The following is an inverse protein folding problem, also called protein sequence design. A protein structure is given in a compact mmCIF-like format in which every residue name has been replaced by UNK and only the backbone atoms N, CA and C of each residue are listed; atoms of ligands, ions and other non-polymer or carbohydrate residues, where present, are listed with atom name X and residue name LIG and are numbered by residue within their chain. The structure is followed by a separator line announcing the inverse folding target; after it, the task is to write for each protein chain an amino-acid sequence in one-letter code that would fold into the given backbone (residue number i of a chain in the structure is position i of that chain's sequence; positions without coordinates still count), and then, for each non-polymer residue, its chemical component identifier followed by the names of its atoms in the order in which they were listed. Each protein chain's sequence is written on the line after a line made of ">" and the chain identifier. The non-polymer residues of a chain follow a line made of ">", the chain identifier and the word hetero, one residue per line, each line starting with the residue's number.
data_IF_273514119151
#
_entry.id   IF_273514119151
#
_cell.length_a   1.000
_cell.length_b   1.000
_cell.length_c   1.000
_cell.angle_alpha   90.00
_cell.angle_beta   90.00
_cell.angle_gamma   90.00
#
_symmetry.space_group_name_H-M   'P 1'
#
loop_
_entity.id
_entity.type
_entity.pdbx_description
1 polymer ?
#
# COMPACT_ATOMS: atom_id res chain seq x y z
N UNK A 1 55.74 13.61 -1.26
CA UNK A 1 54.95 12.89 -1.12
C UNK A 1 53.98 13.26 -0.20
N UNK A 2 52.53 13.60 -0.87
CA UNK A 2 51.09 14.45 -0.24
C UNK A 2 50.22 13.10 -0.90
N UNK A 3 50.28 12.45 0.41
CA UNK A 3 48.58 11.48 0.74
C UNK A 3 47.69 12.34 0.58
N UNK A 4 46.92 11.91 -0.83
CA UNK A 4 45.53 12.56 -1.36
C UNK A 4 44.46 11.32 0.07
N UNK A 5 43.74 11.80 0.71
CA UNK A 5 42.50 11.34 1.18
C UNK A 5 41.20 11.43 0.27
N UNK A 6 41.28 10.18 -0.58
CA UNK A 6 39.61 10.66 -0.62
C UNK A 6 38.56 9.92 0.34
N UNK A 7 37.75 11.29 0.47
CA UNK A 7 36.61 10.83 1.42
C UNK A 7 35.72 10.15 0.15
N UNK A 8 35.36 8.99 0.76
CA UNK A 8 34.57 8.40 0.24
C UNK A 8 32.75 9.68 0.46
N UNK A 9 32.15 9.67 -0.89
CA UNK A 9 30.90 10.42 -0.46
C UNK A 9 29.76 10.01 0.08
N UNK A 10 29.39 10.95 1.21
CA UNK A 10 28.66 10.85 2.22
C UNK A 10 27.11 10.82 1.33
N UNK A 11 26.26 9.42 1.94
CA UNK A 11 25.44 9.52 1.36
C UNK A 11 24.01 10.89 1.72
N UNK A 12 23.87 11.81 0.92
CA UNK A 12 22.65 12.65 1.39
C UNK A 12 21.71 12.13 2.45
N UNK A 13 21.38 12.61 3.42
CA UNK A 13 20.54 12.23 4.06
C UNK A 13 19.14 13.17 3.53
N UNK A 14 18.15 12.63 2.92
CA UNK A 14 17.09 13.22 2.26
C UNK A 14 16.58 14.47 3.37
N UNK A 15 16.60 15.66 3.16
CA UNK A 15 15.74 16.75 3.96
C UNK A 15 14.61 16.07 4.36
N UNK A 16 14.35 16.87 5.48
CA UNK A 16 12.46 16.73 5.89
C UNK A 16 11.87 17.75 4.72
N UNK A 17 10.47 16.48 3.75
CA UNK A 17 10.14 17.25 3.29
C UNK A 17 9.30 18.52 3.97
N UNK A 18 9.14 19.62 3.66
CA UNK A 18 8.42 20.79 3.93
C UNK A 18 7.05 20.23 4.95
N UNK A 19 6.92 20.52 6.10
CA UNK A 19 6.18 20.29 6.88
C UNK A 19 4.82 19.85 6.27
N UNK A 20 4.16 18.86 6.43
CA UNK A 20 2.55 18.99 5.73
C UNK A 20 2.05 19.45 6.61
N UNK A 21 0.61 20.15 6.32
CA UNK A 21 -0.50 20.59 6.99
C UNK A 21 -1.02 19.32 8.02
N UNK A 22 -0.93 19.57 9.29
CA UNK A 22 -1.42 18.74 10.42
C UNK A 22 -3.10 18.70 10.29
N UNK A 23 -3.54 17.77 10.28
CA UNK A 23 -5.27 17.51 10.06
C UNK A 23 -5.89 18.17 11.54
N UNK A 24 -6.73 18.93 10.87
CA UNK A 24 -7.78 19.36 12.31
C UNK A 24 -8.72 18.00 12.52
N UNK A 25 -8.42 17.21 12.17
CA UNK A 25 -9.04 16.20 12.90
C UNK A 25 -8.21 15.34 14.05
N UNK A 26 -6.82 15.98 13.99
CA UNK A 26 -5.85 15.59 15.20
C UNK A 26 -6.81 16.03 16.46
N UNK A 27 -7.01 17.49 16.28
CA UNK A 27 -7.83 18.36 17.60
C UNK A 27 -9.35 17.67 18.51
N UNK A 28 -9.81 16.65 17.41
CA UNK A 28 -10.70 16.06 17.78
C UNK A 28 -10.39 14.72 19.36
N UNK A 29 -11.45 14.36 20.38
CA UNK A 29 -11.19 14.14 21.48
C UNK A 29 -10.42 12.65 21.76
N UNK A 30 -9.24 12.78 22.11
CA UNK A 30 -9.10 11.32 22.23
C UNK A 30 -7.84 10.93 21.17
N UNK A 31 -7.60 11.58 20.15
CA UNK A 31 -6.53 11.49 19.21
C UNK A 31 -5.37 11.32 19.61
N UNK A 32 -4.67 9.97 19.33
CA UNK A 32 -3.39 10.30 19.41
C UNK A 32 -2.45 10.37 17.96
N UNK A 33 -1.60 11.18 17.88
CA UNK A 33 -1.09 11.44 16.55
C UNK A 33 0.03 9.97 16.19
N UNK A 34 0.07 9.91 14.83
CA UNK A 34 0.40 8.92 14.25
C UNK A 34 1.98 9.67 13.54
N UNK A 35 3.11 8.75 13.50
CA UNK A 35 4.36 8.83 13.11
C UNK A 35 4.73 8.33 11.74
N UNK A 36 5.95 8.69 11.38
CA UNK A 36 6.62 8.22 10.12
C UNK A 36 5.90 8.61 8.59
N UNK A 37 5.08 7.61 8.15
CA UNK A 37 4.64 8.01 6.79
C UNK A 37 3.54 9.10 7.00
N UNK A 38 2.66 8.48 8.31
CA UNK A 38 1.30 8.99 8.33
C UNK A 38 1.63 10.58 9.53
N UNK A 39 2.46 10.94 9.59
CA UNK A 39 2.42 12.21 10.72
C UNK A 39 1.58 13.07 9.81
N UNK A 40 0.95 13.81 11.09
CA UNK A 40 -0.14 14.73 10.46
C UNK A 40 -1.40 14.33 10.92
N UNK A 41 -1.64 12.92 11.01
CA UNK A 41 -3.10 12.49 11.02
C UNK A 41 -3.21 11.67 12.52
N UNK A 42 -4.49 11.33 12.59
CA UNK A 42 -4.55 10.60 13.65
C UNK A 42 -4.35 8.68 13.55
N UNK A 43 -3.27 8.13 14.70
CA UNK A 43 -3.12 6.59 14.97
C UNK A 43 -4.74 6.12 15.56
N UNK A 44 -4.91 7.06 16.23
CA UNK A 44 -6.24 6.44 16.89
C UNK A 44 -7.00 7.76 17.80
N UNK A 45 -7.96 7.47 18.07
CA UNK A 45 -9.52 8.29 18.63
C UNK A 45 -9.45 7.57 20.29
N UNK A 46 -8.42 6.73 21.04
CA UNK A 46 -9.00 6.21 22.67
C UNK A 46 -8.95 4.69 22.12
N UNK A 47 -9.88 4.21 21.54
CA UNK A 47 -10.21 3.07 21.57
C UNK A 47 -9.65 2.19 20.32
N UNK A 48 -8.07 1.35 19.64
CA UNK A 48 -8.25 0.91 18.95
C UNK A 48 -9.26 0.11 17.49
N UNK A 49 -9.14 -1.03 18.97
CA UNK A 49 -9.96 -2.29 18.94
C UNK A 49 -11.66 -1.72 18.49
N UNK A 50 -12.18 -1.04 19.26
CA UNK A 50 -13.85 -0.26 18.54
C UNK A 50 -14.12 0.43 17.65
N UNK A 51 -12.50 1.02 17.27
CA UNK A 51 -12.25 2.03 15.62
C UNK A 51 -12.49 0.82 15.09
N UNK A 52 -11.37 -0.45 14.79
CA UNK A 52 -11.52 -1.90 13.77
C UNK A 52 -12.74 -1.73 13.75
N UNK A 53 -13.41 -2.78 14.82
CA UNK A 53 -15.03 -2.69 14.49
C UNK A 53 -15.56 -2.55 13.97
N UNK A 54 -15.89 -0.90 14.32
CA UNK A 54 -16.53 0.19 13.91
C UNK A 54 -16.25 0.31 12.06
N UNK A 55 -14.88 0.28 11.93
CA UNK A 55 -14.65 0.38 10.77
C UNK A 55 -14.69 -1.16 9.22
N UNK A 56 -14.70 -2.28 10.16
CA UNK A 56 -14.80 -3.34 9.57
C UNK A 56 -16.75 -3.40 9.21
N UNK A 57 -17.34 -2.86 10.57
CA UNK A 57 -18.74 -3.44 9.94
C UNK A 57 -19.18 -2.58 9.28
N UNK A 58 -18.76 -1.66 9.08
CA UNK A 58 -18.96 -0.04 8.37
C UNK A 58 -19.39 -0.55 6.92
N UNK A 59 -19.28 -1.82 6.43
CA UNK A 59 -19.51 -2.04 5.04
C UNK A 59 -20.84 -2.22 4.95
N UNK A 60 -21.18 -3.34 6.10
CA UNK A 60 -22.92 -3.31 5.61
C UNK A 60 -23.69 -2.29 6.20
N UNK A 61 -23.15 -1.53 6.69
CA UNK A 61 -24.16 -0.53 7.53
C UNK A 61 -25.13 0.15 6.44
N UNK A 62 -26.55 0.66 6.89
CA UNK A 62 -26.93 1.10 6.18
C UNK A 62 -26.76 2.88 5.64
N UNK A 63 -27.49 3.23 4.51
CA UNK A 63 -27.28 4.74 4.09
C UNK A 63 -27.30 5.59 4.78
N UNK A 64 -28.40 5.13 5.88
CA UNK A 64 -28.27 6.49 6.88
C UNK A 64 -27.80 6.69 8.00
N UNK A 65 -26.92 5.84 8.00
CA UNK A 65 -25.65 5.22 9.48
C UNK A 65 -24.44 6.42 8.95
N UNK A 66 -24.39 6.75 10.39
CA UNK A 66 -23.37 7.56 10.04
C UNK A 66 -21.65 6.65 9.89
N UNK A 67 -21.25 7.88 8.22
CA UNK A 67 -20.06 7.04 7.80
C UNK A 67 -18.81 6.92 8.51
N UNK A 68 -17.82 5.36 8.66
CA UNK A 68 -17.57 5.36 9.23
C UNK A 68 -15.57 6.03 8.42
N UNK A 69 -15.15 7.24 8.58
CA UNK A 69 -14.43 7.45 8.50
C UNK A 69 -12.82 7.47 8.55
N UNK A 70 -11.72 7.49 7.83
CA UNK A 70 -10.10 7.40 8.47
C UNK A 70 -9.62 8.53 8.11
N UNK A 71 -8.87 9.19 8.79
CA UNK A 71 -8.01 10.04 7.94
C UNK A 71 -6.52 9.91 7.56
N UNK A 72 -6.73 9.95 6.11
CA UNK A 72 -5.08 9.85 5.20
C UNK A 72 -4.92 11.17 4.83
N UNK A 73 -5.18 11.86 4.88
CA UNK A 73 -4.56 13.33 4.90
C UNK A 73 -2.74 13.30 4.72
N UNK A 74 -1.94 12.34 4.93
CA UNK A 74 -0.97 12.06 5.67
C UNK A 74 -0.27 11.60 3.82
N UNK A 75 -1.43 11.17 2.56
CA UNK A 75 -1.16 10.59 1.21
C UNK A 75 -0.84 11.96 0.60
N UNK A 76 -0.35 12.11 -0.66
CA UNK A 76 -0.08 12.54 -1.51
C UNK A 76 -1.81 12.97 -2.90
N UNK A 77 -1.66 13.90 -3.50
CA UNK A 77 -2.47 14.06 -4.60
C UNK A 77 -1.66 14.67 -5.32
N UNK A 78 -1.89 14.15 -6.76
CA UNK A 78 -1.17 14.55 -7.48
C UNK A 78 -2.53 14.27 -9.30
N UNK A 79 -1.89 16.04 -9.85
CA UNK A 79 -3.66 15.72 -11.15
C UNK A 79 -2.66 15.65 -12.10
N UNK A 80 -3.10 15.19 -12.94
CA UNK A 80 -2.59 14.81 -14.24
C UNK A 80 -3.90 15.35 -15.43
N UNK A 81 -4.00 16.78 -15.55
CA UNK A 81 -4.84 17.03 -16.78
C UNK A 81 -4.51 17.16 -18.55
N UNK A 82 -5.19 17.13 -18.88
CA UNK A 82 -5.13 17.24 -20.75
C UNK A 82 -5.40 16.27 -21.70
N UNK A 83 -5.26 16.21 -22.35
CA UNK A 83 -6.08 15.47 -23.86
C UNK A 83 -5.12 14.34 -24.13
N UNK A 84 -3.99 14.31 -23.83
CA UNK A 84 -2.96 12.92 -23.67
C UNK A 84 -3.02 12.26 -22.23
N UNK A 85 -3.36 12.77 -21.36
CA UNK A 85 -3.14 11.93 -19.88
C UNK A 85 -3.75 10.51 -19.85
N UNK A 86 -3.75 10.08 -20.65
CA UNK A 86 -4.61 8.61 -20.49
C UNK A 86 -3.87 7.95 -21.56
N UNK A 87 -3.80 8.22 -22.81
CA UNK A 87 -2.57 7.08 -23.52
C UNK A 87 -1.08 7.72 -23.26
N UNK A 88 -0.75 8.35 -22.52
CA UNK A 88 0.62 9.03 -22.45
C UNK A 88 0.98 8.17 -21.23
N UNK A 89 0.12 8.15 -19.89
CA UNK A 89 0.27 7.75 -19.00
C UNK A 89 0.05 5.82 -19.09
N UNK A 90 -0.50 5.91 -19.95
CA UNK A 90 -0.20 4.02 -20.46
C UNK A 90 0.39 3.46 -21.05
N UNK A 91 1.50 4.90 -21.55
CA UNK A 91 2.59 4.27 -22.37
C UNK A 91 3.95 3.95 -21.45
N UNK A 92 3.65 4.69 -19.77
CA UNK A 92 4.74 4.53 -19.20
C UNK A 92 4.48 3.56 -17.95
N UNK A 93 3.19 3.32 -17.69
CA UNK A 93 2.51 2.86 -16.54
C UNK A 93 2.93 1.01 -16.41
N UNK A 94 2.61 0.27 -15.94
CA UNK A 94 2.70 -0.91 -16.46
C UNK A 94 0.92 -1.59 -16.26
N UNK A 95 -0.05 -0.25 -15.99
CA UNK A 95 -1.42 -0.67 -16.24
C UNK A 95 -1.92 -0.16 -17.53
N UNK A 96 -3.66 -0.36 -18.05
CA UNK A 96 -4.27 0.59 -19.15
C UNK A 96 -4.58 1.44 -18.41
N UNK A 97 -4.63 2.59 -18.97
CA UNK A 97 -5.52 3.40 -18.49
C UNK A 97 -6.45 4.38 -19.28
N UNK A 98 -5.99 4.16 -20.71
CA UNK A 98 -6.25 4.57 -21.77
C UNK A 98 -7.84 3.91 -22.09
N UNK A 99 -8.91 4.76 -22.33
CA UNK A 99 -10.39 4.39 -22.13
C UNK A 99 -11.27 4.30 -20.74
N UNK A 100 -10.27 4.93 -19.53
CA UNK A 100 -11.13 5.06 -18.12
C UNK A 100 -12.08 6.15 -18.78
N UNK A 101 -13.31 6.07 -17.95
CA UNK A 101 -14.49 7.13 -17.83
C UNK A 101 -14.59 7.69 -16.71
N UNK A 102 -15.02 8.91 -16.55
CA UNK A 102 -15.59 9.47 -14.83
C UNK A 102 -15.70 9.26 -14.35
N UNK A 103 -15.61 8.58 -12.97
CA UNK A 103 -15.63 7.89 -12.03
C UNK A 103 -14.81 6.32 -11.57
N UNK A 104 -14.54 5.79 -12.68
CA UNK A 104 -13.25 5.02 -13.16
C UNK A 104 -12.36 5.34 -12.44
N UNK A 105 -11.67 3.65 -11.36
CA UNK A 105 -10.58 3.81 -10.28
C UNK A 105 -9.64 3.39 -10.73
N UNK A 106 -8.50 2.46 -11.29
CA UNK A 106 -7.46 2.13 -11.58
C UNK A 106 -6.04 2.14 -9.83
N UNK A 107 -5.65 1.03 -10.34
CA UNK A 107 -4.44 0.70 -9.66
C UNK A 107 -2.91 0.45 -10.59
N UNK A 108 -2.08 1.29 -10.80
CA UNK A 108 -0.28 1.17 -11.56
C UNK A 108 0.57 1.24 -11.11
N UNK A 109 1.59 0.66 -11.35
CA UNK A 109 3.06 0.75 -10.70
C UNK A 109 3.51 2.14 -12.23
N UNK A 110 4.47 2.96 -11.91
CA UNK A 110 5.78 2.96 -12.72
C UNK A 110 7.03 2.28 -11.88
N UNK A 111 7.84 1.78 -12.84
CA UNK A 111 8.55 0.95 -12.66
C UNK A 111 10.37 1.79 -13.39
N UNK A 112 11.16 1.19 -12.68
CA UNK A 112 13.13 1.60 -12.90
C UNK A 112 13.28 0.65 -14.56
N UNK A 113 13.98 0.71 -15.28
CA UNK A 113 14.44 -0.15 -16.03
C UNK A 113 14.60 -1.42 -15.80
N UNK A 114 15.34 -1.93 -14.38
CA UNK A 114 15.17 -2.66 -13.72
C UNK A 114 13.75 -3.71 -13.21
N UNK A 115 12.69 -2.98 -13.79
CA UNK A 115 11.31 -3.66 -13.60
C UNK A 115 11.39 -3.12 -11.38
N UNK A 116 11.55 -2.54 -10.50
CA UNK A 116 11.61 -2.44 -9.56
C UNK A 116 10.54 -1.37 -9.48
N UNK A 117 9.44 -1.21 -8.37
CA UNK A 117 8.92 -0.17 -8.08
C UNK A 117 9.43 1.02 -8.02
N UNK A 118 9.24 2.03 -8.50
CA UNK A 118 9.45 3.34 -8.08
C UNK A 118 8.08 4.24 -7.35
N UNK A 119 7.26 4.33 -8.19
CA UNK A 119 5.78 4.29 -7.72
C UNK A 119 4.29 3.48 -7.61
N UNK A 120 3.61 3.66 -7.09
CA UNK A 120 2.43 2.78 -6.76
C UNK A 120 1.04 3.68 -6.52
N UNK A 121 0.69 4.31 -7.79
CA UNK A 121 -0.38 5.24 -7.66
C UNK A 121 -1.91 4.52 -8.09
N UNK A 122 -2.61 5.05 -7.33
CA UNK A 122 -4.36 4.82 -7.10
C UNK A 122 -4.61 6.10 -7.95
N UNK A 123 -5.40 5.54 -9.34
CA UNK A 123 -5.70 6.41 -10.17
C UNK A 123 -7.33 7.16 -10.29
N UNK A 124 -7.76 7.95 -10.15
CA UNK A 124 -9.37 7.76 -10.39
C UNK A 124 -9.41 9.08 -11.66
N UNK A 125 -10.52 9.03 -12.42
CA UNK A 125 -10.19 9.53 -13.51
C UNK A 125 -12.13 10.29 -13.18
N UNK A 126 -11.88 11.90 -13.90
CA UNK A 126 -13.21 13.04 -13.01
C UNK A 126 -13.83 13.19 -14.56
N UNK A 127 -13.10 12.52 -16.06
CA UNK A 127 -13.21 12.97 -17.36
C UNK A 127 -12.35 14.35 -18.04
N UNK A 128 -12.08 15.33 -16.87
CA UNK A 128 -10.95 16.42 -17.48
C UNK A 128 -9.38 15.56 -17.29
N UNK A 129 -9.27 15.43 -16.34
CA UNK A 129 -8.40 14.91 -15.23
C UNK A 129 -8.28 13.45 -14.58
N UNK A 130 -6.77 12.91 -14.74
CA UNK A 130 -6.49 11.35 -13.78
C UNK A 130 -6.12 12.14 -12.11
N UNK A 131 -6.49 11.95 -11.59
CA UNK A 131 -6.34 12.17 -9.77
C UNK A 131 -5.30 11.20 -9.16
N UNK A 132 -3.85 11.26 -9.19
CA UNK A 132 -3.13 10.05 -8.23
C UNK A 132 -3.36 10.27 -6.57
N UNK A 133 -3.75 9.18 -6.17
CA UNK A 133 -2.75 9.31 -5.01
C UNK A 133 -2.20 8.43 -4.50
N UNK A 134 -0.99 8.54 -3.53
CA UNK A 134 0.08 8.58 -3.46
C UNK A 134 0.97 8.57 -2.17
N UNK A 135 2.16 7.55 -1.49
CA UNK A 135 2.33 7.97 0.05
C UNK A 135 2.66 9.49 -0.25
N UNK A 136 3.03 10.10 0.57
CA UNK A 136 2.68 11.60 0.35
C UNK A 136 4.37 12.36 0.00
N UNK A 137 5.18 11.69 0.80
CA UNK A 137 6.71 11.66 0.32
C UNK A 137 6.90 11.61 -0.76
N UNK A 138 6.35 10.83 -1.98
CA UNK A 138 6.20 10.54 -2.84
C UNK A 138 5.57 11.77 -3.87
N UNK A 139 4.74 12.43 -3.70
CA UNK A 139 3.65 13.26 -4.41
C UNK A 139 4.97 14.45 -5.46
N UNK A 140 5.45 15.15 -4.67
CA UNK A 140 6.47 16.25 -5.14
C UNK A 140 7.49 15.14 -5.88
N UNK A 141 8.40 14.32 -5.68
CA UNK A 141 9.04 13.31 -6.54
C UNK A 141 8.18 12.92 -7.93
N UNK A 142 7.11 12.25 -7.54
CA UNK A 142 6.07 11.87 -8.85
C UNK A 142 6.14 12.89 -9.74
N UNK A 143 5.22 14.32 -9.42
CA UNK A 143 5.43 15.22 -10.43
C UNK A 143 6.50 15.77 -10.92
N UNK A 144 7.32 16.11 -10.16
CA UNK A 144 8.83 15.89 -10.94
C UNK A 144 9.25 15.07 -12.13
N UNK A 145 9.06 13.56 -11.61
CA UNK A 145 9.56 12.52 -12.30
C UNK A 145 8.65 12.67 -13.76
N UNK A 146 7.06 13.29 -13.19
CA UNK A 146 5.72 13.31 -14.58
C UNK A 146 6.07 14.34 -15.64
N UNK A 147 7.09 15.43 -14.65
CA UNK A 147 6.83 16.53 -15.67
C UNK A 147 8.37 16.54 -16.37
N UNK A 148 9.40 15.52 -15.92
CA UNK A 148 10.69 15.44 -16.88
C UNK A 148 9.88 14.45 -17.90
N UNK A 149 8.89 13.43 -17.91
CA UNK A 149 8.61 12.44 -18.89
C UNK A 149 7.56 12.95 -19.54
N UNK A 150 6.84 13.71 -19.62
CA UNK A 150 5.71 14.42 -20.71
C UNK A 150 6.11 15.09 -22.08
N UNK A 151 7.39 14.97 -22.31
CA UNK A 151 8.47 15.79 -23.24
C UNK A 151 6.94 16.72 -23.88
N UNK A 152 6.11 16.24 -25.19
CA UNK A 152 6.22 17.03 -26.03
C UNK A 152 3.70 16.78 -26.15
N UNK A 153 3.85 16.03 -25.04
CA UNK A 153 2.66 15.39 -24.01
C UNK A 153 1.74 16.51 -23.97
N UNK A 154 0.45 16.82 -24.53
CA UNK A 154 -0.56 18.23 -24.13
C UNK A 154 -1.38 17.45 -22.54
N UNK A 155 -0.38 17.61 -21.70
CA UNK A 155 -0.63 17.63 -20.30
C UNK A 155 -0.31 18.60 -19.60
N UNK A 156 -0.60 19.04 -18.03
CA UNK A 156 0.04 19.24 -16.79
C UNK A 156 -0.32 18.43 -15.88
N UNK A 157 0.74 18.81 -14.88
CA UNK A 157 0.90 17.56 -13.95
C UNK A 157 1.30 18.74 -12.04
N UNK A 158 -0.09 18.48 -11.52
CA UNK A 158 0.60 19.28 -10.78
C UNK A 158 0.05 18.82 -9.35
N UNK A 159 0.97 19.04 -8.18
CA UNK A 159 0.81 18.55 -6.78
C UNK A 159 0.09 19.24 -5.59
N UNK A 160 -1.10 18.61 -5.66
CA UNK A 160 -2.35 19.61 -5.00
C UNK A 160 -2.24 18.89 -3.43
N UNK A 161 -1.33 18.39 -3.03
CA UNK A 161 -1.67 17.97 -1.57
C UNK A 161 -1.49 18.64 -0.51
N UNK A 162 -1.37 20.15 -0.75
CA UNK A 162 -1.88 21.28 0.41
C UNK A 162 -3.29 21.77 0.03
N UNK A 163 -3.72 21.36 -1.03
CA UNK A 163 -5.31 21.86 -1.02
C UNK A 163 -6.02 20.48 -0.75
N UNK A 164 -5.57 19.55 -1.33
CA UNK A 164 -6.51 18.27 -1.18
C UNK A 164 -6.25 17.51 -0.42
N UNK A 165 -7.01 16.47 1.02
CA UNK A 165 -7.13 15.78 1.55
C UNK A 165 -7.64 14.11 0.93
N UNK A 166 -7.48 13.36 1.86
CA UNK A 166 -7.46 12.16 1.76
C UNK A 166 -8.57 11.46 2.66
N UNK A 167 -9.71 10.44 2.11
CA UNK A 167 -10.39 9.99 3.61
C UNK A 167 -10.13 8.79 3.17
N UNK A 168 -10.36 7.85 4.08
CA UNK A 168 -10.99 6.08 3.76
C UNK A 168 -11.96 6.00 4.37
N UNK A 169 -12.85 5.12 3.93
CA UNK A 169 -13.72 4.23 4.51
C UNK A 169 -14.05 3.19 3.93
N UNK A 170 -14.69 2.12 4.81
CA UNK A 170 -15.31 0.34 4.33
C UNK A 170 -16.64 0.68 3.35
N UNK A 171 -16.79 1.45 3.54
CA UNK A 171 -18.30 1.60 2.67
C UNK A 171 -18.22 2.85 1.60
N UNK A 172 -19.17 2.87 0.13
CA UNK A 172 -18.82 3.68 -0.69
C UNK A 172 -19.50 4.97 -0.15
N UNK A 173 -19.11 6.17 -0.29
CA UNK A 173 -19.68 7.45 -0.12
C UNK A 173 -20.42 7.94 -1.11
N UNK A 174 -20.35 7.11 -2.22
CA UNK A 174 -21.77 7.54 -3.11
C UNK A 174 -22.60 6.81 -3.08
N UNK A 175 -23.71 6.88 -3.62
CA UNK A 175 -25.10 6.13 -2.91
C UNK A 175 -25.74 5.50 -4.32
N UNK A 176 -25.85 4.87 -4.29
CA UNK A 176 -26.29 3.77 -5.35
C UNK A 176 -27.22 4.79 -6.96
N UNK A 177 -28.34 6.30 -5.83
CA UNK A 177 -29.08 6.67 -6.59
C UNK A 177 -27.95 7.65 -7.47
N UNK A 178 -26.63 7.71 -7.20
CA UNK A 178 -25.59 9.10 -7.06
C UNK A 178 -25.50 10.32 -6.42
N UNK A 179 -26.05 10.09 -5.15
CA UNK A 179 -26.21 10.91 -3.86
C UNK A 179 -24.77 10.80 -3.41
N UNK A 180 -24.47 11.63 -2.65
CA UNK A 180 -23.11 11.34 -1.67
C UNK A 180 -23.58 11.34 -0.58
N UNK A 181 -22.80 10.52 0.45
CA UNK A 181 -23.19 10.40 1.92
C UNK A 181 -22.90 11.80 2.59
N UNK A 182 -23.72 11.92 3.58
CA UNK A 182 -24.10 13.78 3.97
C UNK A 182 -22.91 13.82 4.51
N UNK A 183 -22.01 12.98 5.47
CA UNK A 183 -20.95 13.61 5.46
C UNK A 183 -19.95 14.22 4.76
N UNK A 184 -20.10 13.72 3.40
CA UNK A 184 -18.87 14.11 2.57
C UNK A 184 -19.25 15.12 1.16
N UNK A 185 -20.90 15.57 1.28
CA UNK A 185 -21.53 16.28 0.29
C UNK A 185 -20.91 17.37 -0.24
N UNK A 186 -20.89 18.09 1.35
CA UNK A 186 -20.16 19.36 0.34
C UNK A 186 -19.28 19.75 -0.52
N UNK A 187 -17.47 18.49 -0.02
CA UNK A 187 -16.88 18.30 -0.52
C UNK A 187 -17.00 17.63 -1.95
N UNK A 188 -18.04 16.84 -2.66
CA UNK A 188 -18.55 16.09 -3.60
C UNK A 188 -17.19 15.32 -4.00
N UNK A 189 -16.41 14.06 -2.82
CA UNK A 189 -15.35 13.62 -3.03
C UNK A 189 -15.25 13.04 -4.81
N UNK A 190 -13.89 13.00 -5.31
CA UNK A 190 -13.62 11.70 -6.17
C UNK A 190 -13.16 10.62 -5.21
N UNK A 191 -13.74 9.45 -5.41
CA UNK A 191 -13.79 8.09 -4.58
C UNK A 191 -12.97 6.71 -5.93
N UNK A 192 -11.87 6.79 -5.53
CA UNK A 192 -11.14 5.65 -5.61
C UNK A 192 -11.42 3.98 -4.49
N UNK A 193 -11.97 2.96 -5.68
CA UNK A 193 -12.47 1.91 -4.88
C UNK A 193 -10.56 0.83 -5.08
N UNK A 194 -10.58 0.41 -4.53
CA UNK A 194 -8.72 -0.44 -4.05
C UNK A 194 -9.87 -1.84 -4.69
N UNK A 195 -9.00 -2.32 -5.73
CA UNK A 195 -9.25 -2.93 -6.90
C UNK A 195 -8.76 -4.55 -5.93
N UNK A 196 -8.11 -4.59 -4.90
CA UNK A 196 -7.71 -5.48 -4.39
C UNK A 196 -8.53 -6.77 -3.84
N UNK A 197 -9.72 -6.23 -3.89
CA UNK A 197 -10.87 -7.59 -3.83
C UNK A 197 -10.75 -8.28 -4.84
N UNK A 198 -10.82 -7.96 -6.04
CA UNK A 198 -10.64 -8.98 -7.83
C UNK A 198 -9.80 -8.62 -8.23
N UNK A 199 -9.03 -9.91 -8.89
CA UNK A 199 -8.13 -9.24 -10.01
C UNK A 199 -8.77 -8.94 -11.30
N UNK A 200 -7.70 -8.23 -11.22
CA UNK A 200 -7.82 -6.80 -12.76
C UNK A 200 -7.66 -7.83 -13.95
N UNK A 201 -8.50 -7.08 -14.92
CA UNK A 201 -8.41 -8.02 -16.41
C UNK A 201 -6.66 -7.96 -16.95
N UNK A 202 -6.62 -9.20 -17.81
CA UNK A 202 -5.21 -9.09 -17.90
C UNK A 202 -3.82 -9.50 -16.93
N UNK A 203 -4.57 -9.03 -15.32
CA UNK A 203 -3.54 -9.28 -14.73
C UNK A 203 -3.07 -10.74 -14.08
N UNK A 204 -1.99 -11.11 -13.59
CA UNK A 204 -1.80 -12.76 -12.75
C UNK A 204 -1.64 -12.48 -11.14
N UNK A 205 -2.40 -13.61 -10.55
CA UNK A 205 -2.02 -13.72 -9.38
C UNK A 205 -0.67 -14.90 -9.18
N UNK A 206 -0.04 -14.18 -8.30
CA UNK A 206 0.83 -15.00 -7.52
C UNK A 206 0.78 -15.58 -5.80
N UNK A 207 -0.51 -15.74 -5.60
CA UNK A 207 -1.05 -16.45 -4.33
C UNK A 207 -1.51 -17.34 -4.67
N UNK A 208 -1.68 -18.59 -4.30
CA UNK A 208 -2.09 -20.02 -3.85
C UNK A 208 -3.61 -19.84 -3.13
N UNK A 209 -4.08 -19.18 -2.71
CA UNK A 209 -5.03 -18.80 -1.90
C UNK A 209 -6.64 -19.29 -2.70
N UNK A 210 -6.21 -18.87 -3.93
CA UNK A 210 -7.58 -18.62 -4.71
C UNK A 210 -8.81 -18.18 -4.02
N UNK A 211 -10.16 -18.64 -4.03
CA UNK A 211 -10.98 -17.50 -3.91
C UNK A 211 -10.92 -18.00 -2.20
N UNK A 212 -10.10 -18.57 -1.54
CA UNK A 212 -10.07 -18.28 -0.23
C UNK A 212 -9.00 -16.98 0.22
N UNK A 213 -8.67 -16.31 -0.52
CA UNK A 213 -7.69 -14.78 -0.38
C UNK A 213 -8.23 -14.08 0.20
N UNK A 214 -8.01 -13.18 1.87
CA UNK A 214 -8.69 -12.61 2.67
C UNK A 214 -8.91 -11.23 1.93
N UNK A 215 -8.12 -11.11 0.78
CA UNK A 215 -8.23 -9.50 0.04
C UNK A 215 -9.94 -9.69 -0.53
N UNK A 216 -10.35 -11.04 -0.79
CA UNK A 216 -11.63 -11.06 -1.55
C UNK A 216 -13.11 -10.42 -1.01
N UNK A 217 -12.83 -9.83 0.47
CA UNK A 217 -13.26 -9.41 1.29
C UNK A 217 -13.31 -7.77 2.03
N UNK A 218 -12.02 -7.40 1.11
CA UNK A 218 -11.18 -6.38 1.51
C UNK A 218 -11.80 -4.84 0.63
N UNK A 219 -13.01 -4.33 1.43
CA UNK A 219 -13.67 -3.31 1.00
C UNK A 219 -12.77 -2.25 1.10
N UNK A 220 -12.59 -1.06 0.59
CA UNK A 220 -11.58 0.09 0.56
C UNK A 220 -12.06 1.29 -0.25
N UNK A 221 -12.57 2.45 0.34
CA UNK A 221 -12.29 3.51 -1.11
C UNK A 221 -11.67 4.69 -0.30
N UNK A 222 -11.10 5.23 -0.91
CA UNK A 222 -10.38 6.39 -0.86
C UNK A 222 -11.07 7.60 -1.39
N UNK A 223 -11.35 9.07 -0.89
CA UNK A 223 -11.93 9.97 -1.03
C UNK A 223 -10.80 11.01 -1.07
N UNK A 224 -11.05 11.74 -2.22
CA UNK A 224 -10.66 13.47 -2.43
C UNK A 224 -10.56 14.26 -2.36
N UNK A 225 -10.89 14.96 -0.94
CA UNK A 225 -11.36 15.91 -0.87
C UNK A 225 -11.28 17.39 -0.50
N UNK A 226 -11.64 18.32 -0.88
CA UNK A 226 -10.75 19.98 -0.54
C UNK A 226 -10.88 19.68 0.99
N UNK A 227 -9.53 20.50 1.32
CA UNK A 227 -9.05 20.54 3.02
C UNK A 227 -9.83 21.40 3.58
N UNK A 228 -10.48 21.94 3.24
CA UNK A 228 -11.18 22.84 3.69
C UNK A 228 -12.61 22.77 4.04
N UNK A 229 -12.66 21.03 4.30
CA UNK A 229 -14.43 20.83 4.56
C UNK A 229 -13.83 20.08 5.76
N UNK A 230 -12.60 19.98 6.17
CA UNK A 230 -11.93 18.73 7.32
C UNK A 230 -12.25 19.48 8.28
N UNK A 231 -12.43 20.72 8.89
CA UNK A 231 -13.26 21.68 10.24
C UNK A 231 -14.64 21.03 10.24
N UNK A 232 -15.39 21.41 9.13
CA UNK A 232 -16.73 21.22 9.36
C UNK A 232 -17.06 19.62 9.47
N UNK A 233 -16.12 19.02 8.81
CA UNK A 233 -16.47 17.28 9.13
C UNK A 233 -16.15 16.26 10.74
N UNK A 234 -15.40 17.03 11.02
CA UNK A 234 -15.06 17.33 12.79
C UNK A 234 -15.71 17.54 13.41
N UNK A 235 -17.17 18.49 13.20
CA UNK A 235 -17.96 19.04 13.81
C UNK A 235 -19.54 18.29 13.34
N UNK A 236 -19.02 17.35 12.61
CA UNK A 236 -20.84 16.56 11.94
C UNK A 236 -21.30 15.04 12.56
N UNK A 237 -21.93 15.07 12.81
CA UNK A 237 -23.08 13.87 13.31
C UNK A 237 -23.26 12.90 12.32
N UNK A 238 -23.07 13.19 11.09
CA UNK A 238 -22.77 11.94 9.82
C UNK A 238 -21.82 11.47 9.59
N UNK A 239 -20.49 11.71 10.36
CA UNK A 239 -19.26 10.94 10.41
C UNK A 239 -19.35 10.75 12.27
N UNK A 240 -18.20 9.43 11.51
CA UNK A 240 -17.58 8.70 13.01
C UNK A 240 -16.14 8.07 12.66
N UNK A 241 -15.34 8.89 13.61
CA UNK A 241 -14.02 8.34 13.08
C UNK A 241 -12.99 8.15 13.55
N UNK A 242 -12.23 6.78 13.07
CA UNK A 242 -11.07 5.30 13.48
C UNK A 242 -10.01 5.92 12.95
N UNK A 243 -9.08 5.65 13.39
CA UNK A 243 -7.50 6.18 13.42
C UNK A 243 -6.90 5.18 12.58
N UNK A 244 -5.78 5.37 12.18
CA UNK A 244 -4.92 5.03 11.19
C UNK A 244 -4.56 3.36 11.46
N UNK A 245 -4.65 2.55 12.93
CA UNK A 245 -4.33 1.53 13.53
C UNK A 245 -5.61 0.69 13.15
N UNK A 246 -6.64 1.54 13.35
CA UNK A 246 -7.86 0.27 12.41
C UNK A 246 -7.60 -0.01 11.08
N UNK A 247 -7.09 1.02 10.42
CA UNK A 247 -7.26 0.57 8.70
C UNK A 247 -5.99 -0.53 8.28
N UNK A 248 -4.99 -0.04 9.07
CA UNK A 248 -3.99 -0.75 8.92
C UNK A 248 -3.73 -2.58 9.65
N UNK A 249 -5.08 -2.69 10.37
CA UNK A 249 -5.19 -3.92 10.81
C UNK A 249 -6.10 -4.42 9.85
N UNK A 250 -7.24 -4.20 9.47
CA UNK A 250 -7.75 -4.45 8.22
C UNK A 250 -7.25 -4.35 6.39
N UNK A 251 -5.84 -4.12 6.50
CA UNK A 251 -5.15 -3.94 5.14
C UNK A 251 -3.96 -5.31 5.34
N UNK A 252 -3.70 -5.35 6.82
CA UNK A 252 -2.67 -6.32 7.16
C UNK A 252 -3.70 -7.82 6.99
N UNK A 253 -4.88 -7.78 6.91
CA UNK A 253 -5.38 -9.13 7.35
C UNK A 253 -5.58 -9.62 6.01
N UNK A 254 -6.51 -8.44 5.42
CA UNK A 254 -6.19 -8.26 3.61
C UNK A 254 -4.95 -8.73 3.32
N UNK A 255 -3.75 -9.19 3.44
CA UNK A 255 -2.48 -9.01 2.88
C UNK A 255 -2.54 -7.79 1.72
N UNK A 256 -2.77 -7.28 1.93
CA UNK A 256 -2.69 -5.48 1.27
C UNK A 256 -1.14 -4.88 1.37
N UNK A 257 -0.65 -5.08 0.38
CA UNK A 257 0.67 -4.60 0.54
C UNK A 257 0.63 -2.91 0.20
N UNK A 258 1.59 -2.04 1.15
CA UNK A 258 1.44 -0.54 1.04
C UNK A 258 3.17 -0.07 0.49
N UNK A 259 3.08 1.01 -0.21
CA UNK A 259 4.55 1.58 -0.80
C UNK A 259 4.79 2.13 0.57
N UNK A 260 6.73 2.13 0.88
CA UNK A 260 7.07 2.70 1.54
C UNK A 260 7.11 1.46 2.88
N UNK A 261 6.22 0.57 3.29
CA UNK A 261 6.24 -0.34 4.42
C UNK A 261 6.92 -1.93 3.52
N UNK A 262 5.88 -2.65 3.04
CA UNK A 262 5.92 -3.97 2.00
C UNK A 262 7.33 -3.44 1.02
N UNK A 263 6.81 -2.15 -0.30
CA UNK A 263 7.44 -2.06 -1.18
C UNK A 263 8.92 -1.35 -0.95
N UNK A 264 9.77 -1.50 -1.20
CA UNK A 264 11.03 -0.17 -1.16
C UNK A 264 11.63 -0.66 -2.64
N UNK A 265 12.69 0.69 -2.66
CA UNK A 265 13.49 0.62 -4.39
C UNK A 265 13.80 -0.80 -4.70
N UNK A 266 13.86 -1.41 -3.93
CA UNK A 266 14.37 -3.22 -4.45
C UNK A 266 12.94 -3.91 -5.41
N UNK A 267 11.99 -3.82 -4.61
CA UNK A 267 11.23 -4.46 -4.76
C UNK A 267 11.04 -4.22 -5.96
N UNK A 268 10.13 -6.01 -6.55
CA UNK A 268 9.54 -6.02 -8.12
C UNK A 268 8.57 -6.24 -7.87
N UNK A 269 7.10 -5.71 -8.99
CA UNK A 269 5.67 -6.27 -8.18
C UNK A 269 5.46 -7.76 -7.76
N UNK A 270 6.49 -8.73 -8.44
CA UNK A 270 6.07 -9.91 -8.24
C UNK A 270 6.13 -10.91 -6.56
N UNK A 271 6.90 -9.82 -5.92
CA UNK A 271 7.69 -10.09 -4.77
C UNK A 271 6.19 -10.17 -3.95
N UNK A 272 5.41 -8.83 -4.32
CA UNK A 272 3.90 -8.30 -3.15
C UNK A 272 2.89 -8.62 -4.00
N UNK A 273 2.60 -9.41 -4.94
CA UNK A 273 1.53 -10.02 -5.47
C UNK A 273 0.63 -8.27 -6.22
N UNK A 274 1.46 -7.64 -6.50
CA UNK A 274 1.12 -6.57 -7.11
C UNK A 274 0.60 -6.47 -8.74
N UNK A 275 1.37 -7.84 -9.27
CA UNK A 275 0.66 -8.24 -10.61
C UNK A 275 -0.96 -8.69 -10.41
N UNK A 276 -1.51 -8.67 -9.42
CA UNK A 276 -2.69 -8.91 -9.31
C UNK A 276 -4.18 -8.01 -9.94
N UNK A 277 -3.19 -6.61 -9.76
CA UNK A 277 -4.23 -5.14 -9.80
C UNK A 277 -3.81 -4.58 -10.85
N UNK A 278 -2.18 -4.03 -10.58
CA UNK A 278 -1.38 -3.47 -10.92
C UNK A 278 -0.35 -3.11 -12.33
N UNK A 279 -0.50 -4.82 -12.83
CA UNK A 279 0.26 -4.87 -13.99
C UNK A 279 -0.88 -5.42 -14.80
N UNK A 280 -0.59 -5.13 -16.58
CA UNK A 280 -1.55 -5.64 -17.48
C UNK A 280 -0.48 -6.55 -17.93
N UNK A 281 -0.54 -7.98 -18.07
CA UNK A 281 0.37 -8.88 -19.29
C UNK A 281 0.24 -8.62 -20.58
N UNK A 282 -0.89 -8.17 -20.78
CA UNK A 282 -1.12 -8.09 -22.47
C UNK A 282 -0.77 -6.85 -23.10
N UNK A 283 -0.79 -6.29 -22.10
CA UNK A 283 -0.38 -4.27 -22.59
C UNK A 283 0.68 -4.00 -23.35
N UNK A 284 0.57 -3.07 -24.86
CA UNK A 284 1.90 -2.58 -25.06
C UNK A 284 3.59 -2.38 -24.15
N UNK A 285 4.64 -2.04 -24.36
CA UNK A 285 5.72 -1.90 -23.51
C UNK A 285 5.65 -0.72 -23.26
N UNK A 286 6.14 -1.27 -21.38
CA UNK A 286 6.62 0.11 -20.64
C UNK A 286 8.28 0.19 -19.89
N UNK A 287 8.29 0.84 -19.19
CA UNK A 287 9.61 0.74 -18.53
C UNK A 287 9.40 0.23 -17.64
N UNK A 288 10.96 -1.47 -17.46
CA UNK A 288 10.38 -2.41 -16.61
C UNK A 288 10.11 -3.27 -17.62
N UNK A 289 9.31 -3.39 -17.97
CA UNK A 289 8.53 -4.85 -18.79
C UNK A 289 9.32 -5.97 -18.53
N UNK A 290 10.63 -5.70 -19.63
CA UNK A 290 11.39 -6.90 -20.00
C UNK A 290 11.96 -7.51 -18.36
N UNK A 291 11.93 -7.11 -17.32
CA UNK A 291 11.95 -7.66 -16.12
C UNK A 291 10.84 -8.33 -15.71
N UNK A 292 10.05 -7.76 -15.35
CA UNK A 292 8.42 -8.36 -15.30
C UNK A 292 8.09 -9.60 -15.92
N UNK A 293 8.34 -9.70 -17.61
CA UNK A 293 7.89 -10.53 -18.15
C UNK A 293 9.14 -12.00 -18.09
N UNK A 294 10.17 -11.53 -17.86
CA UNK A 294 11.46 -12.52 -17.64
C UNK A 294 10.81 -13.20 -16.34
N UNK A 295 10.96 -13.14 -15.14
CA UNK A 295 10.35 -12.96 -14.38
C UNK A 295 9.07 -14.04 -14.45
N UNK A 296 7.80 -13.37 -14.75
CA UNK A 296 7.07 -13.89 -14.79
C UNK A 296 6.51 -15.18 -16.07
N UNK A 297 7.50 -14.88 -16.76
CA UNK A 297 7.51 -16.21 -17.81
C UNK A 297 9.21 -17.44 -17.20
N UNK A 298 9.80 -16.93 -16.94
CA UNK A 298 11.18 -17.87 -17.15
C UNK A 298 11.66 -17.88 -15.91
N UNK A 299 11.53 -16.99 -14.93
CA UNK A 299 12.32 -16.42 -13.39
C UNK A 299 10.89 -16.77 -12.37
N UNK A 300 11.70 -16.69 -10.88
CA UNK A 300 10.99 -16.67 -9.81
C UNK A 300 11.11 -15.18 -8.76
N UNK A 301 10.14 -14.88 -8.20
CA UNK A 301 10.82 -13.61 -7.34
C UNK A 301 12.02 -14.08 -6.14
N UNK A 302 12.74 -13.14 -6.09
CA UNK A 302 14.11 -13.41 -4.95
C UNK A 302 13.22 -13.52 -3.76
N UNK A 303 12.65 -12.76 -3.20
CA UNK A 303 11.49 -12.53 -1.79
C UNK A 303 10.18 -13.00 -2.05
N UNK A 304 8.98 -12.97 -1.13
CA UNK A 304 8.08 -13.25 -1.43
C UNK A 304 7.50 -12.45 -0.01
N UNK A 305 6.27 -12.15 -0.12
CA UNK A 305 4.97 -11.85 1.07
C UNK A 305 4.59 -13.00 1.55
N UNK A 306 4.66 -12.30 2.68
CA UNK A 306 3.94 -13.98 4.18
C UNK A 306 2.93 -12.80 4.77
N UNK A 307 1.68 -13.74 5.58
CA UNK A 307 1.25 -13.10 6.36
C UNK A 307 2.13 -14.00 7.67
N UNK A 308 1.80 -13.32 9.04
CA UNK A 308 2.23 -13.83 9.94
C UNK A 308 1.28 -13.79 11.42
N UNK A 309 0.47 -14.78 11.76
CA UNK A 309 0.04 -14.85 13.25
C UNK A 309 1.70 -15.05 14.32
N UNK A 310 1.36 -14.00 15.09
CA UNK A 310 2.23 -13.73 16.25
C UNK A 310 2.10 -14.33 17.34
N UNK A 311 2.57 -14.98 17.95
CA UNK A 311 2.25 -15.64 19.38
C UNK A 311 2.17 -13.85 20.42
N UNK A 312 0.79 -13.93 21.05
CA UNK A 312 0.18 -12.77 21.83
C UNK A 312 1.09 -13.09 23.43
N UNK A 313 1.81 -13.93 23.66
CA UNK A 313 2.46 -14.20 25.18
C UNK A 313 3.29 -13.39 25.89
N UNK A 314 3.92 -12.65 24.82
CA UNK A 314 4.53 -11.53 25.34
C UNK A 314 4.03 -9.85 25.99
N UNK A 315 2.52 -10.19 25.35
CA UNK A 315 2.30 -8.52 25.78
C UNK A 315 2.48 -7.63 24.91
N UNK A 316 3.45 -7.84 24.13
CA UNK A 316 3.78 -6.61 22.97
C UNK A 316 4.02 -7.15 21.95
N UNK A 317 4.17 -6.07 20.53
CA UNK A 317 4.42 -6.45 19.37
C UNK A 317 5.92 -6.49 18.97
N UNK A 318 6.06 -7.06 17.98
CA UNK A 318 7.78 -7.02 17.56
C UNK A 318 7.36 -5.26 16.59
N UNK A 319 8.27 -4.67 16.29
CA UNK A 319 8.39 -3.68 15.53
C UNK A 319 8.22 -3.84 14.36
N UNK A 320 7.94 -3.28 13.22
CA UNK A 320 8.42 -2.94 12.34
C UNK A 320 9.79 -2.67 11.83
N UNK A 321 10.21 -3.67 10.75
CA UNK A 321 11.88 -3.90 10.56
C UNK A 321 12.54 -4.92 11.79
N UNK A 322 11.59 -5.64 12.48
CA UNK A 322 12.54 -7.10 13.11
C UNK A 322 12.78 -7.69 12.03
N UNK A 323 13.55 -8.75 12.86
CA UNK A 323 14.22 -9.58 11.60
C UNK A 323 13.98 -10.72 11.64
N UNK A 324 13.35 -11.72 10.65
CA UNK A 324 13.18 -12.68 10.63
C UNK A 324 14.08 -14.34 10.77
N UNK A 325 13.66 -14.99 11.37
CA UNK A 325 14.76 -16.32 11.89
C UNK A 325 14.32 -17.17 11.27
N UNK A 326 14.40 -18.55 10.68
CA UNK A 326 14.26 -20.16 10.85
C UNK A 326 14.75 -20.48 12.47
N UNK A 327 14.36 -21.33 12.78
CA UNK A 327 14.15 -21.46 13.96
C UNK A 327 16.09 -22.75 14.11
N UNK A 328 17.07 -22.35 15.07
CA UNK A 328 18.10 -23.28 15.04
C UNK A 328 18.99 -22.46 14.14
N UNK A 329 18.34 -20.96 13.03
CA UNK A 329 19.60 -20.61 12.01
C UNK A 329 20.15 -19.18 12.72
N UNK A 330 21.15 -18.41 12.55
CA UNK A 330 21.67 -17.35 12.82
C UNK A 330 21.16 -16.20 11.79
N UNK A 331 20.88 -16.90 10.68
CA UNK A 331 21.26 -15.79 9.67
C UNK A 331 19.65 -15.71 9.43
N UNK A 332 19.03 -13.85 8.79
CA UNK A 332 17.90 -13.62 9.06
C UNK A 332 17.88 -13.94 7.51
N UNK A 333 16.30 -14.26 7.41
CA UNK A 333 15.65 -14.72 6.28
C UNK A 333 14.78 -13.76 5.61
N UNK A 334 14.31 -12.51 6.82
CA UNK A 334 13.56 -11.58 6.13
C UNK A 334 13.37 -10.47 7.20
N UNK A 335 12.17 -9.59 6.93
CA UNK A 335 11.90 -8.93 8.39
C UNK A 335 10.43 -8.69 8.28
N UNK A 336 9.30 -8.32 9.29
CA UNK A 336 8.64 -7.67 9.40
C UNK A 336 8.66 -6.53 8.82
N UNK A 337 7.29 -5.74 8.13
CA UNK A 337 7.21 -4.77 7.51
C UNK A 337 6.16 -3.96 7.87
N UNK A 338 4.93 -4.84 7.84
CA UNK A 338 3.48 -3.99 9.19
C UNK A 338 3.44 -4.90 10.01
N UNK A 339 2.68 -4.53 11.12
CA UNK A 339 2.30 -4.97 12.35
C UNK A 339 1.20 -4.47 13.00
N UNK A 340 -0.43 -5.36 13.95
CA UNK A 340 -0.98 -4.54 14.03
C UNK A 340 -1.55 -5.85 15.12
N UNK A 341 -2.29 -4.62 15.65
CA UNK A 341 -3.08 -5.75 16.82
C UNK A 341 -4.37 -5.90 16.04
N UNK A 342 -4.67 -7.16 15.97
CA UNK A 342 -6.13 -7.19 14.86
C UNK A 342 -7.14 -7.78 16.17
N UNK A 343 -8.79 -7.19 15.88
CA UNK A 343 -9.70 -7.02 17.23
C UNK A 343 -10.55 -8.10 17.39
N UNK A 344 -10.16 -9.70 16.58
CA UNK A 344 -10.67 -10.68 16.52
C UNK A 344 -8.91 -11.80 16.03
N UNK A 345 -8.14 -11.40 15.70
CA UNK A 345 -6.93 -12.80 15.31
C UNK A 345 -5.91 -12.22 16.22
N UNK A 346 -5.83 -11.17 17.02
CA UNK A 346 -5.05 -10.59 17.68
C UNK A 346 -3.47 -10.16 17.00
N UNK A 347 -2.16 -10.53 17.54
CA UNK A 347 -1.08 -9.84 16.92
C UNK A 347 -1.84 -10.29 15.70
N UNK A 348 -1.07 -9.43 14.66
CA UNK A 348 -0.65 -10.11 13.09
C UNK A 348 0.16 -9.06 12.20
N UNK A 349 1.04 -9.75 11.32
CA UNK A 349 1.98 -8.61 10.94
C UNK A 349 2.30 -9.27 8.93
N UNK A 350 2.49 -8.29 8.37
CA UNK A 350 2.97 -8.70 6.94
C UNK A 350 4.53 -8.60 7.39
N UNK A 351 5.23 -9.26 6.43
CA UNK A 351 6.99 -9.80 5.90
C UNK A 351 6.91 -9.89 4.95
N UNK A 352 8.58 -9.42 4.45
CA UNK A 352 9.15 -9.95 3.57
C UNK A 352 9.88 -11.14 3.53
N UNK A 353 9.75 -11.79 2.82
CA UNK A 353 11.10 -13.08 2.97
C UNK A 353 11.63 -13.49 2.49
N UNK A 354 12.94 -14.33 1.86
CA UNK A 354 13.70 -15.14 0.94
C UNK A 354 12.54 -15.97 0.72
N UNK A 355 12.80 -16.13 -1.08
CA UNK A 355 11.60 -16.98 -1.54
C UNK A 355 11.67 -18.69 -1.01
N UNK A 356 13.38 -18.74 -1.15
CA UNK A 356 13.68 -20.16 -0.45
C UNK A 356 13.37 -21.00 0.69
N UNK A 357 12.21 -19.77 1.44
CA UNK A 357 12.23 -20.56 2.89
C UNK A 357 11.05 -21.88 2.70
N UNK A 358 10.96 -22.52 3.70
CA UNK A 358 10.25 -23.30 3.26
C UNK A 358 9.37 -22.95 4.16
N UNK A 359 7.52 -22.75 3.76
CA UNK A 359 6.29 -22.68 4.19
C UNK A 359 5.94 -22.90 5.21
N UNK A 360 6.32 -24.23 5.45
CA UNK A 360 6.38 -24.94 6.72
C UNK A 360 6.76 -24.91 7.82
N UNK A 361 8.00 -24.30 7.84
CA UNK A 361 9.00 -23.99 9.06
C UNK A 361 8.41 -22.66 10.22
N UNK A 362 8.83 -23.38 10.91
CA UNK A 362 8.22 -22.32 12.05
C UNK A 362 9.59 -21.00 11.95
N UNK A 363 8.63 -19.98 12.15
CA UNK A 363 10.28 -18.52 12.29
C UNK A 363 9.59 -17.93 13.68
N UNK A 364 10.69 -17.33 14.08
CA UNK A 364 11.01 -16.54 15.43
C UNK A 364 11.14 -14.73 14.56
N UNK A 365 10.72 -13.72 15.49
CA UNK A 365 11.01 -12.82 15.37
C UNK A 365 11.85 -12.01 16.16
N UNK A 366 12.75 -11.62 15.88
CA UNK A 366 13.84 -10.86 16.81
C UNK A 366 13.42 -9.46 16.81
N UNK A 367 13.27 -8.83 17.48
CA UNK A 367 13.25 -7.14 17.86
C UNK A 367 14.52 -6.63 18.93
N UNK A 368 15.27 -5.84 18.25
CA UNK A 368 16.44 -5.39 18.88
C UNK A 368 16.18 -4.44 19.81
N UNK A 369 14.99 -4.19 20.44
CA UNK A 369 14.69 -3.15 21.01
C UNK A 369 15.58 -2.16 21.18
N UNK A 370 15.09 -0.68 22.08
CA UNK A 370 15.71 0.33 22.22
C UNK A 370 16.91 0.21 23.03
N UNK A 371 17.65 1.65 22.74
CA UNK A 371 18.97 1.83 24.14
C UNK A 371 18.48 1.84 25.24
N UNK A 372 18.84 1.56 26.47
CA UNK A 372 18.53 1.62 27.48
C UNK A 372 18.99 3.22 27.84
N UNK A 373 18.53 3.80 29.00
CA UNK A 373 18.80 5.01 29.83
C UNK A 373 20.36 5.33 29.66
N UNK A 374 21.00 3.93 30.32
CA UNK A 374 22.34 3.69 30.20
C UNK A 374 23.80 4.07 28.96
N UNK A 375 22.47 3.71 27.56
CA UNK A 375 22.72 4.06 26.08
C UNK A 375 23.38 2.71 25.53
N UNK A 376 23.71 1.45 26.44
CA UNK A 376 23.61 0.00 25.84
C UNK A 376 21.84 -0.71 25.79
N UNK A 377 22.35 -1.22 24.25
CA UNK A 377 21.12 -1.83 24.08
C UNK A 377 20.32 -2.67 24.82
N UNK A 378 19.03 -2.41 24.72
CA UNK A 378 17.99 -3.38 25.65
C UNK A 378 17.79 -4.66 25.16
N UNK A 379 17.32 -5.68 25.47
CA UNK A 379 17.30 -7.23 26.02
C UNK A 379 16.15 -7.40 24.28
N UNK A 380 17.11 -8.08 23.53
CA UNK A 380 16.17 -8.41 22.08
C UNK A 380 15.07 -9.08 23.06
N UNK A 381 14.00 -8.79 22.24
CA UNK A 381 12.58 -9.95 22.62
C UNK A 381 11.98 -10.78 21.17
N UNK A 382 11.80 -11.90 21.31
CA UNK A 382 11.71 -12.74 20.63
C UNK A 382 10.42 -13.20 20.62
N UNK A 383 9.99 -13.74 19.37
CA UNK A 383 7.87 -13.71 19.14
C UNK A 383 8.55 -14.84 18.16
N UNK A 384 7.54 -16.33 18.76
CA UNK A 384 7.23 -17.01 17.62
C UNK A 384 6.07 -16.30 16.79
N UNK A 385 6.69 -17.31 15.24
CA UNK A 385 5.59 -16.85 14.96
C UNK A 385 5.12 -17.93 13.82
N UNK A 386 3.89 -17.83 13.48
CA UNK A 386 3.66 -18.67 11.88
C UNK A 386 3.41 -18.31 10.71
N UNK A 387 3.62 -18.88 9.92
CA UNK A 387 3.74 -18.09 8.11
C UNK A 387 2.75 -18.49 7.59
N UNK A 388 1.62 -18.02 6.49
CA UNK A 388 1.07 -18.25 5.74
C UNK A 388 1.67 -17.50 4.80
N UNK A 389 1.21 -18.47 3.31
CA UNK A 389 1.69 -18.20 2.10
C UNK A 389 0.94 -17.36 1.78
N UNK A 390 1.65 -15.89 1.16
CA UNK A 390 0.90 -14.58 0.08
C UNK A 390 0.77 -14.97 -1.22
N UNK A 391 2.48 -14.76 -1.63
CA UNK A 391 3.30 -14.86 -2.59
C UNK A 391 4.08 -16.28 -2.69
N UNK A 392 3.36 -17.31 -3.60
CA UNK A 392 3.64 -18.76 -3.36
C UNK A 392 5.12 -18.72 -3.66
N UNK A 393 5.89 -19.38 -3.16
CA UNK A 393 7.68 -19.72 -3.53
C UNK A 393 7.30 -20.42 -5.11
N UNK A 394 6.68 -21.10 -5.53
CA UNK A 394 6.30 -22.01 -6.67
C UNK A 394 5.65 -20.66 -7.84
N UNK A 395 5.52 -19.46 -7.54
CA UNK A 395 4.79 -18.64 -8.48
C UNK A 395 5.94 -18.20 -9.68
N UNK A 396 5.54 -18.23 -10.81
CA UNK A 396 6.41 -17.57 -11.85
C UNK A 396 6.35 -18.51 -12.94
N UNK A 397 7.87 -18.95 -13.78
CA UNK A 397 7.80 -19.70 -15.16
C UNK A 397 6.75 -20.34 -16.18
N UNK A 398 5.96 -19.36 -15.96
CA UNK A 398 4.25 -19.93 -16.52
C UNK A 398 4.69 -20.18 -17.49
N UNK A 399 5.76 -20.17 -18.69
CA UNK A 399 5.70 -20.60 -19.91
C UNK A 399 6.45 -21.66 -19.86
N UNK A 400 7.26 -22.21 -18.70
CA UNK A 400 8.09 -23.62 -18.61
C UNK A 400 6.73 -24.35 -18.27
N UNK A 401 5.62 -24.28 -16.90
CA UNK A 401 4.83 -25.07 -16.83
C UNK A 401 3.63 -24.99 -18.26
N UNK A 402 3.40 -24.27 -18.90
CA UNK A 402 2.80 -24.53 -19.94
C UNK A 402 2.92 -25.63 -21.13
N UNK A 403 4.53 -25.51 -21.28
CA UNK A 403 5.27 -26.49 -21.85
C UNK A 403 5.07 -28.22 -21.37
N UNK A 404 5.40 -28.06 -20.04
CA UNK A 404 5.42 -29.61 -19.35
C UNK A 404 3.64 -30.15 -19.16
N UNK A 405 2.77 -28.75 -19.20
CA UNK A 405 1.30 -29.45 -19.26
C UNK A 405 0.91 -30.08 -20.92
N UNK A 406 1.41 -29.32 -21.62
CA UNK A 406 1.45 -30.20 -22.95
C UNK A 406 2.13 -31.67 -23.28
N UNK A 407 3.58 -31.37 -22.50
CA UNK A 407 3.78 -33.09 -22.60
C UNK A 407 2.97 -34.13 -21.79
N UNK A 408 2.15 -33.93 -20.73
CA UNK A 408 1.04 -34.98 -19.98
C UNK A 408 0.19 -35.12 -20.86
N UNK A 409 -0.56 -34.29 -22.16
CA UNK A 409 -1.76 -34.36 -23.11
C UNK A 409 -0.80 -35.20 -24.07
N UNK A 410 0.07 -35.34 -24.67
CA UNK A 410 0.21 -36.16 -25.92
C UNK A 410 1.07 -37.70 -25.39
N UNK A 411 1.10 -37.89 -24.11
CA UNK A 411 1.07 -39.17 -22.97
C UNK A 411 -0.31 -39.74 -23.10
#
# INVERSE_FOLDING_TARGET
>A
MTESSLEAPQAEVPQPDAARPVSPLLSLHGAFAASGLDAGVAAHYGNPMLEQRALSFDRSASADEPLVLVDRSSLGVVRVEGPDRQTWLTSIASQILTGMTAGESREFLLLSPQGRVEYAPAAIEDGEALWLIVEGNQAQPLTDYLNRMKFMMRVEVQNLSDEYAVLESARNPIQQDGSVHPALAEGKPLVWEDPWHTPAPGSYRYDEAGDAHPGADYVRFLSIVPRSVLPALAESSDARFAGLWAAEALRIEAWRPRYGTEADDKTIPQELDYTRTAVHFDKGCYKGQETVARVHNLGRPPRRLVFLDIDGSEHTLPAAGSELFVEGKSRPVGRITSVALHHEAGPIALAVIKRGVDPQVPLRAVDGGDFLPDGSPAPATEYAVAQTTVVSPESGEVARRSLAGQDFLKR
#
